data_IF_251878489267
#
_entry.id   IF_251878489267
#
_cell.length_a   1.000
_cell.length_b   1.000
_cell.length_c   1.000
_cell.angle_alpha   90.00
_cell.angle_beta   90.00
_cell.angle_gamma   90.00
#
_symmetry.space_group_name_H-M   'P 1'
#
loop_
_entity.id
_entity.type
_entity.pdbx_description
1 polymer ?
#
# COMPACT_ATOMS: atom_id res chain seq x y z
N UNK A 1 -18.58 14.64 -2.51
CA UNK A 1 -17.45 14.62 -1.88
C UNK A 1 -15.99 14.41 -2.21
N UNK A 2 -15.81 12.94 -2.20
CA UNK A 2 -14.50 12.34 -2.33
C UNK A 2 -13.68 12.78 -3.88
N UNK A 3 -14.55 13.53 -4.86
CA UNK A 3 -14.18 13.02 -6.10
C UNK A 3 -12.31 14.28 -6.20
N UNK A 4 -12.39 15.35 -5.21
CA UNK A 4 -11.10 16.59 -5.37
C UNK A 4 -9.84 15.97 -4.41
N UNK A 5 -10.14 14.59 -3.52
CA UNK A 5 -8.39 13.85 -3.25
C UNK A 5 -8.46 12.64 -4.00
N UNK A 6 -9.13 12.20 -4.76
CA UNK A 6 -8.61 10.93 -5.29
C UNK A 6 -7.93 10.79 -6.13
N UNK A 7 -6.59 11.34 -6.22
CA UNK A 7 -5.38 11.27 -6.30
C UNK A 7 -4.26 11.64 -5.59
N UNK A 8 -4.20 12.07 -4.41
CA UNK A 8 -3.81 12.55 -3.37
C UNK A 8 -3.28 11.34 -2.56
N UNK A 9 -1.87 11.52 -2.18
CA UNK A 9 -0.80 11.21 -1.75
C UNK A 9 -0.52 11.35 -0.65
N UNK A 10 -0.05 10.52 0.69
CA UNK A 10 0.53 11.33 1.60
C UNK A 10 2.02 10.93 1.49
N UNK A 11 3.17 11.68 1.74
CA UNK A 11 4.16 11.49 1.90
C UNK A 11 4.59 11.54 3.35
N UNK A 12 5.38 10.84 4.20
CA UNK A 12 5.83 10.46 5.28
C UNK A 12 7.46 10.62 5.91
N UNK A 13 8.08 11.45 6.59
CA UNK A 13 9.42 11.59 6.74
C UNK A 13 9.54 11.06 7.70
N UNK A 14 10.59 10.12 7.58
CA UNK A 14 11.21 9.12 8.33
C UNK A 14 12.26 10.23 9.42
N UNK A 15 12.75 11.19 8.78
CA UNK A 15 13.47 12.42 9.89
C UNK A 15 12.64 13.58 9.17
N UNK A 16 13.73 14.73 9.66
CA UNK A 16 13.18 15.96 9.42
C UNK A 16 12.90 16.37 8.15
N UNK A 17 11.94 17.24 7.84
CA UNK A 17 11.14 17.27 6.38
C UNK A 17 12.03 18.57 5.74
N UNK A 18 12.42 18.12 4.57
CA UNK A 18 13.34 19.37 4.23
C UNK A 18 12.84 21.27 3.76
N UNK A 19 13.14 21.60 3.55
CA UNK A 19 12.24 23.01 2.81
C UNK A 19 11.19 22.98 2.17
N UNK A 20 10.20 23.41 1.88
CA UNK A 20 9.43 23.13 1.21
C UNK A 20 9.66 23.39 -1.00
N UNK A 21 10.79 24.38 -0.65
CA UNK A 21 11.50 24.64 -1.88
C UNK A 21 12.04 23.63 -2.47
N UNK A 22 13.17 22.98 -1.73
CA UNK A 22 14.14 22.20 -1.98
C UNK A 22 12.94 20.47 -2.68
N UNK A 23 12.26 20.31 -1.59
CA UNK A 23 11.34 19.19 -1.60
C UNK A 23 10.45 19.71 -2.94
N UNK A 24 9.94 20.34 -3.39
CA UNK A 24 9.26 20.29 -4.98
C UNK A 24 9.88 20.36 -5.97
N UNK A 25 11.41 21.01 -5.64
CA UNK A 25 12.33 20.67 -6.78
C UNK A 25 12.84 19.86 -7.03
N UNK A 26 13.03 18.80 -5.63
CA UNK A 26 13.44 17.27 -5.78
C UNK A 26 12.50 16.26 -6.29
N UNK A 27 11.59 16.25 -5.90
CA UNK A 27 10.32 15.54 -6.32
C UNK A 27 10.15 15.69 -7.74
N UNK A 28 9.99 16.76 -8.05
CA UNK A 28 9.78 16.86 -10.00
C UNK A 28 10.72 16.68 -10.99
N UNK A 29 11.84 16.38 -9.97
CA UNK A 29 13.42 16.37 -11.04
C UNK A 29 13.47 14.38 -11.08
N UNK A 30 12.67 13.53 -9.93
CA UNK A 30 12.77 12.41 -9.69
C UNK A 30 11.25 11.72 -10.10
N UNK A 31 10.58 12.63 -10.40
CA UNK A 31 9.23 12.19 -10.87
C UNK A 31 8.93 12.34 -12.61
N UNK A 32 9.02 11.79 -13.39
CA UNK A 32 8.46 12.02 -14.51
C UNK A 32 6.59 11.70 -14.42
N UNK A 33 6.24 13.16 -14.18
CA UNK A 33 4.97 13.57 -14.32
C UNK A 33 3.93 13.93 -15.53
N UNK A 34 2.84 13.22 -16.25
CA UNK A 34 2.12 14.12 -17.22
C UNK A 34 1.52 14.98 -17.29
N UNK A 35 1.04 15.35 -15.88
CA UNK A 35 0.24 16.25 -15.04
C UNK A 35 0.88 17.15 -14.44
N UNK A 36 0.04 18.03 -13.74
CA UNK A 36 0.29 19.13 -12.41
C UNK A 36 0.46 18.16 -11.19
N UNK A 37 1.33 18.87 -9.75
CA UNK A 37 1.50 17.87 -8.76
C UNK A 37 1.60 19.74 -7.77
N UNK A 38 0.41 19.13 -7.26
CA UNK A 38 0.70 20.36 -5.74
C UNK A 38 0.85 19.17 -4.72
N UNK A 39 2.19 20.01 -3.60
CA UNK A 39 2.95 19.78 -2.57
C UNK A 39 2.58 20.53 -1.52
N UNK A 40 1.61 20.36 -0.82
CA UNK A 40 1.21 21.14 0.56
C UNK A 40 1.72 20.42 1.43
N UNK A 41 2.11 21.69 2.91
CA UNK A 41 2.66 21.02 3.63
C UNK A 41 0.94 20.68 5.11
N UNK A 42 1.52 19.82 6.16
CA UNK A 42 0.51 19.31 7.19
C UNK A 42 0.62 19.31 8.03
N UNK A 43 2.09 18.58 8.33
CA UNK A 43 2.82 19.00 9.60
C UNK A 43 4.31 18.92 10.02
N UNK A 44 5.34 18.88 10.68
CA UNK A 44 6.71 18.97 10.76
C UNK A 44 7.53 17.24 9.73
N UNK A 45 6.48 16.47 9.55
CA UNK A 45 6.86 14.76 9.09
C UNK A 45 6.00 14.79 8.13
N UNK A 46 4.64 15.24 7.48
CA UNK A 46 3.64 14.72 6.83
C UNK A 46 3.25 15.86 5.72
N UNK A 47 3.41 15.12 4.22
CA UNK A 47 3.09 16.44 2.90
C UNK A 47 1.70 16.29 2.66
N UNK A 48 0.95 16.54 1.92
CA UNK A 48 -0.15 15.90 0.86
C UNK A 48 0.80 16.49 -0.65
N UNK A 49 0.87 14.82 -1.55
CA UNK A 49 1.24 15.21 -3.01
C UNK A 49 -0.18 15.59 -3.44
N UNK A 50 -1.26 15.97 -4.36
CA UNK A 50 -2.36 16.24 -4.83
C UNK A 50 -1.31 15.90 -6.80
N UNK A 51 -2.22 14.83 -7.04
CA UNK A 51 -1.89 14.70 -8.52
C UNK A 51 -3.30 14.77 -9.49
N UNK A 52 -2.81 15.17 -10.83
CA UNK A 52 -3.77 15.57 -11.54
C UNK A 52 -4.38 14.25 -12.36
N UNK A 53 -3.99 13.21 -11.86
CA UNK A 53 -4.22 12.38 -12.91
C UNK A 53 -3.94 11.24 -12.12
N UNK A 54 -4.44 10.02 -13.29
CA UNK A 54 -4.35 8.40 -12.29
C UNK A 54 -3.26 7.90 -12.75
N UNK A 55 -2.47 8.13 -13.58
CA UNK A 55 -1.21 7.30 -13.92
C UNK A 55 -0.40 7.80 -13.10
N UNK A 56 -0.09 9.17 -12.84
CA UNK A 56 0.77 9.61 -12.51
C UNK A 56 0.92 9.20 -10.73
N UNK A 57 -0.34 9.36 -10.58
CA UNK A 57 -0.69 8.96 -8.82
C UNK A 57 -0.13 7.39 -8.93
N UNK A 58 -0.51 6.08 -9.72
CA UNK A 58 0.10 5.11 -9.76
C UNK A 58 1.32 5.11 -9.84
N UNK A 59 2.22 6.33 -10.44
CA UNK A 59 3.34 5.64 -10.55
C UNK A 59 4.24 6.22 -10.05
N UNK A 60 3.88 7.61 -8.83
CA UNK A 60 4.39 7.76 -7.47
C UNK A 60 4.01 6.81 -6.58
N UNK A 61 3.25 6.32 -6.51
CA UNK A 61 2.87 5.58 -5.45
C UNK A 61 3.00 4.65 -4.98
N UNK A 62 3.72 3.58 -6.25
CA UNK A 62 4.13 2.16 -6.25
C UNK A 62 5.21 2.05 -5.83
N UNK A 63 6.14 2.99 -6.00
CA UNK A 63 7.36 3.36 -5.28
C UNK A 63 7.39 2.75 -3.80
N UNK A 64 6.46 3.54 -3.54
CA UNK A 64 6.27 3.24 -2.03
C UNK A 64 7.44 4.02 -1.02
N UNK A 65 8.40 4.01 -1.14
CA UNK A 65 9.42 5.12 -1.01
C UNK A 65 10.35 5.45 -1.92
N UNK A 66 10.38 6.45 -1.52
CA UNK A 66 11.48 7.69 -2.40
C UNK A 66 12.48 8.59 -1.63
N UNK A 67 13.55 8.97 -1.76
CA UNK A 67 14.42 9.79 -1.55
C UNK A 67 13.46 11.60 -1.44
N UNK A 68 13.62 12.25 -1.30
CA UNK A 68 13.49 13.95 -1.66
C UNK A 68 14.06 14.93 -0.68
N UNK A 69 15.15 15.74 -1.07
CA UNK A 69 15.89 16.24 -1.03
C UNK A 69 16.94 15.78 -0.09
N UNK A 70 17.16 14.23 -0.03
CA UNK A 70 18.11 13.63 0.54
C UNK A 70 17.73 12.69 1.36
N UNK A 71 15.96 13.24 2.10
CA UNK A 71 15.14 12.30 3.23
C UNK A 71 14.63 11.68 2.53
N UNK A 72 14.84 10.07 3.29
CA UNK A 72 13.76 9.30 3.31
C UNK A 72 11.97 9.67 3.61
N UNK A 73 11.29 8.99 2.30
CA UNK A 73 9.58 9.76 2.69
C UNK A 73 9.27 8.16 1.93
N UNK A 74 8.50 7.56 3.18
CA UNK A 74 6.88 6.39 2.84
C UNK A 74 5.98 7.44 2.15
N UNK A 75 5.63 6.73 0.95
CA UNK A 75 4.54 7.00 -0.05
C UNK A 75 3.35 6.32 0.63
N UNK A 76 1.69 6.70 0.82
CA UNK A 76 0.78 6.22 1.24
C UNK A 76 -0.33 6.62 0.68
N UNK A 77 -1.15 6.17 -0.35
CA UNK A 77 -2.68 6.75 -0.58
C UNK A 77 -3.43 7.30 0.64
N UNK A 78 -3.69 8.57 0.13
CA UNK A 78 -4.53 9.34 1.22
C UNK A 78 -5.87 8.80 1.32
N UNK A 79 -6.89 8.66 2.40
CA UNK A 79 -8.06 8.36 3.04
C UNK A 79 -8.62 9.48 3.65
N UNK A 80 -10.05 9.31 3.98
CA UNK A 80 -10.77 10.35 4.40
C UNK A 80 -10.51 9.91 6.08
N UNK A 81 -9.91 8.43 6.57
CA UNK A 81 -9.77 8.54 7.93
C UNK A 81 -8.11 8.28 8.29
N UNK A 82 -7.40 9.45 7.10
CA UNK A 82 -6.23 9.27 7.38
C UNK A 82 -6.04 10.01 9.04
N UNK A 83 -4.86 9.05 9.69
CA UNK A 83 -4.42 9.87 11.21
C UNK A 83 -3.03 10.11 10.61
N UNK A 84 -2.27 11.40 11.49
CA UNK A 84 -0.99 11.24 10.95
C UNK A 84 -0.35 10.22 11.60
N UNK A 85 -0.62 9.54 12.92
CA UNK A 85 0.00 8.68 13.96
C UNK A 85 0.00 7.47 13.44
N UNK A 86 -0.80 7.10 11.97
CA UNK A 86 -0.97 5.54 11.36
C UNK A 86 -1.08 5.62 10.25
N UNK A 87 -0.56 4.41 9.62
CA UNK A 87 0.03 3.39 8.05
C UNK A 87 -0.98 3.33 7.76
N UNK A 88 -1.57 3.44 6.33
CA UNK A 88 -2.52 2.65 5.74
C UNK A 88 -2.68 1.27 5.49
N UNK A 89 -3.66 0.52 5.54
CA UNK A 89 -3.07 -1.26 5.14
C UNK A 89 -3.28 -1.17 3.73
N UNK A 90 -3.76 -0.13 3.05
CA UNK A 90 -3.65 -0.10 1.45
C UNK A 90 -2.32 -0.24 0.56
N UNK A 91 -1.60 -1.23 0.32
CA UNK A 91 -0.84 -1.23 -0.32
C UNK A 91 -0.41 -1.96 -1.55
N UNK A 92 0.45 -1.41 -2.57
CA UNK A 92 0.44 -1.71 -3.74
C UNK A 92 1.34 -3.64 -3.28
N UNK A 93 1.54 -4.57 -4.48
CA UNK A 93 2.19 -5.63 -4.28
C UNK A 93 2.18 -6.06 -5.89
N UNK A 94 3.09 -6.85 -5.47
CA UNK A 94 3.11 -7.95 -7.02
C UNK A 94 2.63 -9.20 -6.71
N UNK A 95 1.34 -9.42 -7.48
CA UNK A 95 0.38 -10.20 -7.71
C UNK A 95 1.06 -11.39 -9.00
N UNK A 96 1.53 -12.77 -8.78
CA UNK A 96 2.38 -13.59 -9.57
C UNK A 96 1.08 -14.83 -9.79
N UNK A 97 0.72 -14.68 -11.30
CA UNK A 97 -0.26 -15.83 -11.59
C UNK A 97 0.60 -16.85 -12.46
N UNK A 98 1.23 -18.30 -11.70
CA UNK A 98 1.43 -18.84 -12.74
C UNK A 98 1.16 -19.97 -13.46
N UNK A 99 1.21 -20.25 -14.63
CA UNK A 99 0.69 -20.91 -15.47
C UNK A 99 -0.82 -20.40 -16.23
N UNK A 100 -0.51 -18.91 -16.08
CA UNK A 100 -2.10 -17.84 -16.31
C UNK A 100 -2.09 -18.82 -18.23
N UNK A 101 -3.09 -18.79 -18.89
CA UNK A 101 -3.37 -19.13 -20.40
C UNK A 101 -2.86 -17.82 -20.66
N UNK A 102 -2.35 -17.86 -22.19
CA UNK A 102 -1.83 -16.35 -23.09
C UNK A 102 -2.75 -15.67 -23.23
N UNK A 103 -3.60 -16.00 -23.47
CA UNK A 103 -4.56 -15.09 -24.07
C UNK A 103 -5.51 -14.36 -22.66
N UNK A 104 -5.01 -14.80 -21.82
CA UNK A 104 -5.30 -13.76 -20.62
C UNK A 104 -4.73 -12.63 -19.98
N UNK A 105 -3.19 -12.24 -20.71
CA UNK A 105 -2.34 -11.72 -20.41
C UNK A 105 -2.36 -10.52 -20.80
N UNK A 106 -3.80 -9.76 -20.28
CA UNK A 106 -4.44 -8.32 -20.92
C UNK A 106 -4.85 -7.92 -19.54
N UNK A 107 -4.89 -6.70 -19.52
CA UNK A 107 -5.48 -5.76 -18.33
C UNK A 107 -7.19 -5.76 -18.27
N UNK A 108 -7.60 -5.60 -19.21
CA UNK A 108 -9.24 -6.36 -19.65
C UNK A 108 -9.58 -7.56 -18.72
N UNK A 109 -9.09 -8.24 -18.99
CA UNK A 109 -8.94 -9.54 -18.50
C UNK A 109 -8.56 -9.66 -17.27
N UNK A 110 -7.83 -8.95 -16.70
CA UNK A 110 -6.83 -9.31 -15.52
C UNK A 110 -7.34 -8.42 -14.42
N UNK A 111 -7.81 -7.17 -14.87
CA UNK A 111 -8.92 -6.72 -13.73
C UNK A 111 -10.27 -6.70 -13.12
N UNK A 112 -10.88 -7.45 -14.39
CA UNK A 112 -12.29 -8.49 -13.69
C UNK A 112 -11.86 -9.75 -12.47
N UNK A 113 -10.53 -10.53 -12.94
CA UNK A 113 -10.39 -11.70 -12.52
C UNK A 113 -9.71 -11.32 -11.54
N UNK A 114 -8.78 -10.24 -10.63
CA UNK A 114 -8.20 -10.00 -9.39
C UNK A 114 -8.78 -9.00 -8.99
N UNK A 115 -10.49 -8.42 -9.18
CA UNK A 115 -11.43 -8.02 -8.48
C UNK A 115 -11.43 -8.61 -7.07
N UNK A 116 -11.39 -9.60 -6.56
CA UNK A 116 -11.65 -10.34 -5.30
C UNK A 116 -10.55 -10.01 -4.32
N UNK A 117 -9.05 -9.65 -5.30
CA UNK A 117 -8.19 -9.47 -4.29
C UNK A 117 -8.16 -7.90 -4.38
N UNK A 118 -8.33 -6.92 -5.15
CA UNK A 118 -7.92 -5.80 -5.09
C UNK A 118 -7.89 -5.49 -6.34
N UNK A 119 -7.28 -4.04 -6.33
CA UNK A 119 -7.17 -3.01 -7.65
C UNK A 119 -6.32 -3.94 -8.44
N UNK A 120 -6.14 -4.24 -9.65
CA UNK A 120 -5.53 -3.97 -10.88
C UNK A 120 -4.92 -2.68 -11.21
N UNK A 121 -3.50 -2.72 -10.87
CA UNK A 121 -2.82 -1.02 -11.30
C UNK A 121 -2.06 -1.08 -13.11
N UNK A 122 -1.23 -2.23 -13.33
CA UNK A 122 -0.76 -2.47 -13.98
C UNK A 122 0.25 -4.13 -14.40
N UNK A 123 0.78 -3.75 -15.94
CA UNK A 123 1.35 -5.57 -15.71
C UNK A 123 2.89 -5.39 -15.33
N UNK A 124 3.57 -5.97 -15.15
CA UNK A 124 4.88 -6.01 -15.20
C UNK A 124 5.79 -5.96 -16.65
N UNK A 125 6.63 -5.18 -16.33
CA UNK A 125 7.18 -5.26 -18.47
C UNK A 125 7.51 -6.36 -19.19
N UNK A 126 8.22 -7.37 -18.61
CA UNK A 126 7.96 -8.75 -19.08
C UNK A 126 6.56 -9.66 -19.11
N UNK A 127 5.62 -9.60 -18.26
CA UNK A 127 4.12 -9.92 -19.07
C UNK A 127 3.75 -9.22 -19.82
N UNK A 128 3.95 -7.83 -20.05
CA UNK A 128 2.96 -6.71 -20.86
C UNK A 128 3.74 -6.89 -22.65
N UNK A 129 5.41 -7.19 -22.50
CA UNK A 129 6.00 -7.70 -23.96
C UNK A 129 5.67 -9.12 -24.03
N UNK A 130 5.10 -9.89 -23.01
CA UNK A 130 4.82 -11.24 -23.64
C UNK A 130 5.80 -12.38 -23.67
N UNK A 131 7.18 -11.76 -23.09
CA UNK A 131 8.65 -12.60 -22.96
C UNK A 131 8.53 -13.60 -22.56
N UNK A 132 7.80 -14.14 -21.28
CA UNK A 132 7.52 -15.01 -20.37
C UNK A 132 6.43 -15.46 -20.51
N UNK A 133 6.20 -16.48 -20.84
CA UNK A 133 4.97 -17.53 -21.46
C UNK A 133 4.61 -18.07 -20.25
N UNK A 134 5.65 -18.27 -19.10
CA UNK A 134 4.86 -19.73 -17.89
C UNK A 134 4.36 -18.58 -16.89
N UNK A 135 4.25 -17.06 -17.05
CA UNK A 135 3.94 -16.20 -15.32
C UNK A 135 3.66 -15.11 -15.99
N UNK A 136 2.18 -14.23 -15.51
CA UNK A 136 1.83 -13.00 -15.31
C UNK A 136 2.26 -12.63 -14.27
N UNK A 137 2.84 -11.09 -14.40
CA UNK A 137 3.01 -10.81 -13.10
C UNK A 137 2.12 -9.18 -12.77
N UNK A 138 1.22 -8.46 -12.47
CA UNK A 138 0.36 -7.83 -11.97
C UNK A 138 0.95 -7.10 -10.79
N UNK A 139 0.67 -5.77 -10.77
CA UNK A 139 0.71 -4.69 -9.44
C UNK A 139 -0.17 -4.46 -9.36
N UNK A 140 -0.97 -5.07 -7.98
CA UNK A 140 -2.45 -4.71 -7.27
C UNK A 140 -2.13 -4.37 -6.15
N UNK A 141 -3.31 -2.91 -6.03
CA UNK A 141 -3.78 -2.37 -4.69
C UNK A 141 -4.48 -3.40 -4.12
N UNK A 142 -3.48 -3.96 -2.95
CA UNK A 142 -4.53 -4.79 -1.70
C UNK A 142 -4.69 -3.48 -0.28
N UNK A 143 -5.73 -4.40 0.12
CA UNK A 143 -5.80 -4.70 1.53
C UNK A 143 -5.55 -5.81 2.74
N UNK A 144 -3.94 -5.22 3.00
CA UNK A 144 -3.30 -6.36 3.87
C UNK A 144 -3.97 -6.94 5.17
N UNK A 145 -5.16 -6.27 5.71
CA UNK A 145 -5.83 -6.52 6.70
C UNK A 145 -6.84 -7.68 6.00
N UNK A 146 -7.47 -7.81 4.91
CA UNK A 146 -8.16 -8.78 4.54
C UNK A 146 -6.91 -10.02 4.20
N UNK A 147 -7.97 -11.11 4.33
CA UNK A 147 -7.43 -12.66 3.73
C UNK A 147 -7.33 -12.45 2.02
N UNK A 148 -6.75 -12.76 1.62
CA UNK A 148 -5.59 -13.23 0.86
C UNK A 148 -5.97 -14.92 0.11
N UNK A 149 -6.76 -15.05 -0.98
CA UNK A 149 -7.07 -15.92 -1.79
C UNK A 149 -5.58 -16.87 -2.26
N UNK A 150 -5.46 -17.80 -1.95
CA UNK A 150 -4.44 -18.39 -2.92
C UNK A 150 -5.11 -19.03 -4.07
N UNK A 151 -6.21 -19.11 -4.95
CA UNK A 151 -6.66 -19.56 -5.74
C UNK A 151 -7.67 -18.47 -6.36
N UNK A 152 -7.99 -17.96 -7.41
CA UNK A 152 -9.23 -17.42 -7.98
C UNK A 152 -9.96 -18.39 -9.37
N UNK A 153 -11.06 -18.59 -9.07
CA UNK A 153 -11.70 -19.13 -10.53
C UNK A 153 -11.86 -18.18 -11.71
N UNK A 154 -10.89 -19.23 -12.61
CA UNK A 154 -10.74 -19.23 -13.80
C UNK A 154 -11.68 -19.14 -14.77
N UNK A 155 -13.06 -18.49 -14.70
CA UNK A 155 -13.69 -19.06 -16.24
C UNK A 155 -13.51 -19.15 -17.33
N UNK A 156 -13.68 -20.07 -18.42
CA UNK A 156 -13.53 -19.94 -20.07
C UNK A 156 -14.85 -19.80 -20.71
N UNK A 157 -16.42 -19.75 -20.05
CA UNK A 157 -17.29 -19.70 -20.99
C UNK A 157 -18.25 -18.57 -20.35
N UNK A 158 -19.02 -17.49 -20.91
CA UNK A 158 -19.83 -16.70 -20.29
C UNK A 158 -21.16 -17.69 -20.09
N UNK A 159 -21.38 -18.64 -21.11
CA UNK A 159 -22.22 -19.38 -21.03
C UNK A 159 -22.79 -20.55 -20.00
N UNK A 160 -21.65 -20.98 -19.46
CA UNK A 160 -21.24 -22.12 -18.98
C UNK A 160 -20.37 -21.81 -17.95
N UNK A 161 -20.78 -21.57 -16.57
CA UNK A 161 -19.69 -21.20 -15.15
C UNK A 161 -19.19 -22.59 -14.85
N UNK A 162 -19.16 -23.71 -15.31
CA UNK A 162 -18.65 -25.19 -14.89
C UNK A 162 -17.30 -24.77 -15.72
N UNK A 163 -17.00 -24.29 -16.86
CA UNK A 163 -16.10 -24.27 -17.86
C UNK A 163 -14.60 -23.43 -17.04
N UNK A 164 -14.07 -23.86 -16.40
CA UNK A 164 -12.92 -23.27 -16.44
C UNK A 164 -11.93 -24.19 -15.39
N UNK A 165 -10.94 -23.08 -14.91
CA UNK A 165 -10.18 -23.45 -13.74
C UNK A 165 -9.53 -22.81 -12.43
N UNK A 166 -8.97 -23.45 -11.18
CA UNK A 166 -8.60 -22.68 -10.12
C UNK A 166 -7.05 -22.02 -10.61
N UNK A 167 -6.82 -21.13 -10.85
CA UNK A 167 -6.08 -20.40 -10.88
C UNK A 167 -4.95 -19.85 -10.00
N UNK A 168 -3.89 -20.52 -9.59
CA UNK A 168 -2.75 -20.26 -8.41
C UNK A 168 -2.76 -18.50 -8.35
N UNK A 169 -2.57 -18.22 -7.37
CA UNK A 169 -2.29 -16.85 -6.80
C UNK A 169 -1.22 -17.09 -5.81
N UNK A 170 0.01 -16.18 -6.25
CA UNK A 170 1.02 -16.26 -5.13
C UNK A 170 1.28 -14.33 -5.24
N UNK A 171 1.76 -14.06 -3.87
CA UNK A 171 2.11 -12.59 -3.25
C UNK A 171 3.37 -12.52 -3.18
N UNK A 172 4.20 -11.49 -3.46
CA UNK A 172 5.20 -11.41 -3.34
C UNK A 172 5.50 -9.75 -2.55
N UNK A 173 6.16 -10.25 -1.27
CA UNK A 173 6.84 -9.44 -0.30
C UNK A 173 5.46 -8.01 0.44
N UNK A 174 4.44 -9.06 1.03
CA UNK A 174 3.26 -8.76 0.97
C UNK A 174 3.81 -8.05 2.87
N UNK A 175 4.33 -6.90 3.07
CA UNK A 175 3.86 -6.53 4.06
C UNK A 175 3.03 -6.65 5.71
N UNK A 176 3.72 -7.16 6.73
CA UNK A 176 3.18 -6.87 8.04
C UNK A 176 2.35 -5.75 8.19
N UNK A 177 1.31 -5.85 8.91
CA UNK A 177 0.76 -4.83 9.86
C UNK A 177 -0.44 -5.16 10.58
N UNK A 178 0.31 -4.27 11.75
CA UNK A 178 0.20 -4.17 13.25
C UNK A 178 -1.05 -3.48 13.55
N UNK A 179 -2.54 -4.55 14.02
CA UNK A 179 -3.68 -3.49 14.11
C UNK A 179 -3.95 -3.18 15.25
N UNK A 180 -3.18 -3.13 16.47
CA UNK A 180 -2.18 -2.37 17.35
C UNK A 180 -1.93 -0.83 17.47
N UNK A 181 -1.18 -0.97 16.42
CA UNK A 181 -0.01 0.98 16.66
C UNK A 181 -0.77 1.14 14.99
N UNK A 182 -1.26 0.54 14.16
CA UNK A 182 -1.67 0.92 13.02
C UNK A 182 -0.46 0.99 11.87
N UNK A 183 0.66 0.30 12.18
CA UNK A 183 1.87 0.52 11.40
C UNK A 183 2.22 -0.49 10.70
N UNK A 184 3.20 -0.52 9.56
CA UNK A 184 3.43 -1.75 8.64
C UNK A 184 5.01 -1.54 9.29
N UNK A 185 5.41 -3.40 8.94
CA UNK A 185 6.22 -3.73 9.42
C UNK A 185 6.89 -4.71 10.31
N UNK A 186 5.65 -4.70 11.26
CA UNK A 186 5.79 -5.87 12.44
C UNK A 186 4.09 -6.28 12.46
N UNK A 187 4.26 -7.33 13.54
CA UNK A 187 3.13 -8.17 13.53
C UNK A 187 2.40 -7.29 15.16
N UNK A 188 1.57 -7.74 15.27
CA UNK A 188 0.76 -7.83 16.99
C UNK A 188 1.57 -8.06 18.11
N UNK A 189 2.23 -9.43 18.18
CA UNK A 189 3.18 -9.81 18.88
C UNK A 189 3.98 -9.42 18.54
N UNK A 190 5.21 -8.65 17.95
CA UNK A 190 5.84 -8.10 18.14
C UNK A 190 5.79 -6.58 18.03
N UNK A 191 4.74 -6.11 18.32
CA UNK A 191 4.58 -4.49 18.10
C UNK A 191 5.17 -3.97 19.75
N UNK A 192 6.09 -2.63 19.55
CA UNK A 192 6.75 -2.20 20.47
C UNK A 192 5.92 -1.29 21.36
N UNK A 193 4.61 -0.65 20.78
CA UNK A 193 4.00 0.48 21.43
C UNK A 193 2.99 -0.37 22.07
N UNK A 194 2.51 -1.97 21.88
CA UNK A 194 1.35 -2.55 22.70
C UNK A 194 2.38 -3.12 24.17
N UNK A 195 3.45 -3.58 23.84
CA UNK A 195 4.83 -3.84 24.66
C UNK A 195 5.03 -2.88 26.47
N UNK A 196 5.07 -1.65 25.76
CA UNK A 196 5.25 -0.71 26.41
C UNK A 196 3.87 0.01 27.28
N UNK A 197 3.05 0.25 26.48
CA UNK A 197 1.69 0.06 27.29
C UNK A 197 0.95 -0.74 28.33
N UNK A 198 1.92 -2.36 27.98
CA UNK A 198 1.51 -2.61 28.77
C UNK A 198 2.55 -3.38 29.96
N UNK A 199 3.50 -2.99 29.81
CA UNK A 199 3.90 -2.47 31.00
C UNK A 199 4.04 -1.05 31.67
N UNK A 200 3.29 0.05 31.18
CA UNK A 200 2.52 1.01 31.81
C UNK A 200 1.68 0.57 32.68
N UNK A 201 0.78 -0.22 32.04
CA UNK A 201 0.02 -0.80 32.78
C UNK A 201 0.10 -1.50 33.54
N UNK A 202 1.24 -2.43 33.92
CA UNK A 202 1.77 -3.24 35.23
C UNK A 202 2.12 -2.57 36.23
N UNK A 203 2.97 -1.28 36.08
CA UNK A 203 3.61 -0.34 36.71
C UNK A 203 2.29 -0.06 37.50
N UNK A 204 2.02 0.93 37.00
CA UNK A 204 0.36 1.59 37.42
C UNK A 204 -0.31 0.69 38.81
N UNK A 205 -0.97 -0.69 38.08
CA UNK A 205 -1.42 -1.84 39.09
C UNK A 205 -0.64 -2.27 40.42
N UNK A 206 0.73 -2.15 40.15
CA UNK A 206 1.84 -2.19 41.04
C UNK A 206 1.51 -1.21 42.44
N UNK A 207 1.75 -0.46 41.32
CA UNK A 207 1.99 1.07 42.37
C UNK A 207 0.50 1.35 43.13
N UNK A 208 -0.81 0.84 43.07
CA UNK A 208 -1.86 1.06 43.10
C UNK A 208 -2.16 -0.17 44.57
N UNK A 209 -1.94 -1.25 43.91
CA UNK A 209 -1.34 -2.27 45.09
C UNK A 209 -1.22 -1.87 46.59
N UNK A 210 0.34 -1.06 46.09
CA UNK A 210 0.94 -0.94 47.15
C UNK A 210 0.42 0.46 47.84
N UNK A 211 -0.49 1.18 47.27
CA UNK A 211 -1.16 2.82 48.48
C UNK A 211 -2.07 1.86 48.82
N UNK A 212 -2.60 0.50 48.07
CA UNK A 212 -3.67 0.01 48.97
C UNK A 212 -3.18 -0.96 50.22
N UNK A 213 -2.35 -1.21 50.31
CA UNK A 213 -1.74 -2.19 51.56
C UNK A 213 -0.93 -1.16 53.06
N UNK A 214 -1.18 0.19 52.42
CA UNK A 214 -0.08 1.12 53.58
C UNK A 214 -1.52 2.17 54.54
N UNK A 215 -2.34 1.61 54.49
CA UNK A 215 -3.50 1.76 55.25
C UNK A 215 -4.12 1.12 56.42
#
# INVERSE_FOLDING_TARGET
MLGRCRYTLVGKFTNAMPKMEILRKSFIAQTQLFGGVKIAHFNSRDIYIDLDNEADHISVWTKQKMYIGGQLVKLQVWTPTFKPGEETPIVPVWVTLPELPWHCYYMDILTPLLSPIGKALYLDSTTMQKSRGSVAKVRVQIDITKERPRHIWLGFSEKDHTIGKWQIIEFDDVPLYCLYCKHQGHSLEECPVKERDEDIKRRKETEAIKKGQGK
#
